data_IF_351650931257
#
_entry.id   IF_351650931257
#
_cell.length_a   1.000
_cell.length_b   1.000
_cell.length_c   1.000
_cell.angle_alpha   90.00
_cell.angle_beta   90.00
_cell.angle_gamma   90.00
#
_symmetry.space_group_name_H-M   'P 1'
#
loop_
_entity.id
_entity.type
_entity.pdbx_description
1 polymer ?
#
# COMPACT_ATOMS: atom_id res chain seq x y z
N UNK A 1 29.61 -23.88 18.01
CA UNK A 1 27.70 -23.76 17.53
C UNK A 1 27.23 -23.62 18.52
N UNK A 2 26.33 -22.43 18.28
CA UNK A 2 25.56 -21.81 19.34
C UNK A 2 24.34 -22.82 19.44
N UNK A 3 23.69 -22.23 20.94
CA UNK A 3 22.84 -23.14 21.19
C UNK A 3 21.45 -22.97 20.54
N UNK A 4 21.47 -21.80 20.02
CA UNK A 4 20.35 -21.74 18.81
C UNK A 4 19.76 -22.08 17.61
N UNK A 5 21.44 -22.10 16.98
CA UNK A 5 21.19 -22.65 15.65
C UNK A 5 20.87 -24.44 15.63
N UNK A 6 21.56 -24.75 16.80
CA UNK A 6 20.97 -26.09 17.02
C UNK A 6 19.31 -26.20 17.30
N UNK A 7 18.66 -25.43 17.96
CA UNK A 7 17.15 -25.43 18.20
C UNK A 7 16.45 -25.10 16.91
N UNK A 8 17.04 -24.31 15.85
CA UNK A 8 16.45 -24.55 14.90
C UNK A 8 16.93 -25.36 13.67
N UNK A 9 17.72 -26.59 13.99
CA UNK A 9 18.03 -27.83 12.95
C UNK A 9 19.40 -27.62 12.49
N UNK A 10 19.80 -25.99 12.38
CA UNK A 10 20.98 -26.01 11.61
C UNK A 10 22.14 -26.75 11.90
N UNK A 11 22.82 -27.70 11.28
CA UNK A 11 24.15 -27.98 11.68
C UNK A 11 25.10 -27.09 10.74
N UNK A 12 25.28 -25.82 11.38
CA UNK A 12 25.96 -25.11 10.76
C UNK A 12 27.34 -25.17 11.82
N UNK A 13 28.67 -25.24 11.24
CA UNK A 13 30.13 -25.13 12.30
C UNK A 13 30.14 -23.81 12.73
N UNK A 14 30.92 -23.26 13.71
CA UNK A 14 30.99 -22.17 14.52
C UNK A 14 31.33 -20.81 13.58
N UNK A 15 31.97 -21.18 12.41
CA UNK A 15 32.44 -20.13 11.11
C UNK A 15 31.69 -19.47 10.72
N UNK A 16 30.45 -20.97 9.86
CA UNK A 16 29.31 -21.05 9.30
C UNK A 16 28.20 -20.37 10.30
N UNK A 17 28.26 -20.55 11.65
CA UNK A 17 26.82 -19.54 12.05
C UNK A 17 27.58 -17.99 12.08
N UNK A 18 28.47 -17.50 12.32
CA UNK A 18 29.21 -16.27 12.64
C UNK A 18 28.97 -15.83 11.10
N UNK A 19 29.50 -16.46 9.79
CA UNK A 19 28.86 -15.79 8.72
C UNK A 19 27.58 -15.37 8.38
N UNK A 20 26.47 -16.77 8.47
CA UNK A 20 25.20 -16.66 8.39
C UNK A 20 24.33 -15.61 9.20
N UNK A 21 24.98 -15.19 10.42
CA UNK A 21 24.57 -14.06 11.12
C UNK A 21 24.31 -12.59 10.41
N UNK A 22 25.19 -12.38 9.29
CA UNK A 22 24.97 -11.76 8.02
C UNK A 22 23.56 -11.59 7.53
N UNK A 23 23.31 -10.25 7.49
CA UNK A 23 22.17 -9.68 6.59
C UNK A 23 22.02 -9.75 5.30
N UNK A 24 21.17 -10.07 4.13
CA UNK A 24 21.01 -10.16 3.12
C UNK A 24 19.63 -9.40 2.79
N UNK A 25 19.23 -8.59 1.58
CA UNK A 25 17.86 -8.48 1.42
C UNK A 25 17.24 -8.59 0.70
N UNK A 26 15.80 -9.38 1.29
CA UNK A 26 15.40 -10.25 0.59
C UNK A 26 14.52 -9.32 -0.83
N UNK A 27 14.85 -10.06 -1.66
CA UNK A 27 14.36 -10.03 -3.03
C UNK A 27 12.77 -9.18 -3.58
N UNK A 28 12.10 -10.29 -2.57
CA UNK A 28 10.56 -10.53 -2.46
C UNK A 28 10.01 -9.00 -1.83
N UNK A 29 10.46 -8.99 0.01
CA UNK A 29 10.25 -7.97 0.49
C UNK A 29 10.50 -7.12 0.94
N UNK A 30 11.79 -7.16 0.75
CA UNK A 30 13.05 -5.79 0.57
C UNK A 30 13.82 -5.67 2.40
N UNK A 31 13.22 -6.69 3.32
CA UNK A 31 13.57 -6.89 4.88
C UNK A 31 15.06 -7.59 4.47
N UNK A 32 15.96 -6.77 5.66
CA UNK A 32 16.92 -7.77 5.96
C UNK A 32 16.82 -8.90 6.85
N UNK A 33 17.37 -9.94 6.27
CA UNK A 33 17.27 -11.60 6.58
C UNK A 33 18.39 -11.65 7.10
N UNK A 34 18.78 -12.41 8.18
CA UNK A 34 20.21 -13.27 8.20
C UNK A 34 20.19 -14.34 7.18
N UNK A 35 21.76 -14.56 6.59
CA UNK A 35 22.21 -15.61 5.13
C UNK A 35 21.63 -17.26 5.40
N UNK A 36 21.84 -17.43 7.12
CA UNK A 36 21.32 -18.87 7.45
C UNK A 36 19.75 -19.20 7.11
N UNK A 37 19.06 -18.08 7.50
CA UNK A 37 17.28 -18.42 7.65
C UNK A 37 16.81 -17.39 6.49
N UNK A 38 17.45 -17.50 5.07
CA UNK A 38 17.10 -17.06 4.10
C UNK A 38 16.59 -17.64 3.10
N UNK A 39 16.69 -19.41 3.38
CA UNK A 39 15.78 -20.54 3.31
C UNK A 39 14.89 -20.63 3.21
N UNK A 40 14.39 -20.76 4.81
CA UNK A 40 13.76 -20.40 5.52
C UNK A 40 12.56 -19.51 5.33
N UNK A 41 13.13 -18.26 5.28
CA UNK A 41 12.38 -16.84 4.72
C UNK A 41 11.22 -17.04 3.40
N UNK A 42 12.91 -17.98 2.41
CA UNK A 42 11.65 -17.80 0.93
C UNK A 42 10.45 -18.86 1.13
N UNK A 43 11.09 -20.05 1.84
CA UNK A 43 9.70 -21.25 1.90
C UNK A 43 8.56 -20.47 2.60
N UNK A 44 8.75 -19.71 3.51
CA UNK A 44 7.14 -18.51 4.51
C UNK A 44 6.82 -17.82 3.13
N UNK A 45 7.75 -17.26 1.96
CA UNK A 45 6.80 -16.26 1.35
C UNK A 45 6.20 -17.82 0.19
N UNK A 46 6.87 -18.76 0.16
CA UNK A 46 6.04 -20.21 -1.01
C UNK A 46 4.41 -20.40 -0.06
N UNK A 47 4.89 -20.80 1.30
CA UNK A 47 3.99 -21.31 1.86
C UNK A 47 2.74 -19.97 2.07
N UNK A 48 2.46 -18.59 2.26
CA UNK A 48 1.87 -17.28 2.05
C UNK A 48 1.40 -17.52 0.91
N UNK A 49 2.01 -17.89 -0.34
CA UNK A 49 1.85 -18.11 -1.61
C UNK A 49 0.63 -19.46 -1.69
N UNK A 50 1.67 -20.56 -1.40
CA UNK A 50 0.22 -21.33 -1.50
C UNK A 50 -0.90 -21.14 -0.80
N UNK A 51 -1.03 -21.10 0.57
CA UNK A 51 -1.90 -20.34 1.27
C UNK A 51 -2.68 -19.55 0.67
N UNK A 52 -2.33 -18.33 0.02
CA UNK A 52 -3.61 -17.50 -0.71
C UNK A 52 -4.18 -18.56 -1.86
N UNK A 53 -2.97 -19.23 -2.83
CA UNK A 53 -4.13 -20.00 -3.46
C UNK A 53 -4.56 -20.91 -3.33
N UNK A 54 -4.78 -21.28 -2.29
CA UNK A 54 -5.37 -22.63 -1.25
C UNK A 54 -6.90 -22.26 -1.10
N UNK A 55 -6.70 -21.02 -0.26
CA UNK A 55 -7.72 -20.31 0.62
C UNK A 55 -8.47 -19.32 -0.37
N UNK A 56 -8.07 -19.26 -1.76
CA UNK A 56 -8.94 -18.90 -3.06
C UNK A 56 -10.18 -17.90 -2.34
N UNK A 57 -9.46 -16.77 -3.22
CA UNK A 57 -9.89 -15.33 -2.92
C UNK A 57 -9.77 -14.72 -1.18
N UNK A 58 -10.28 -15.38 -0.49
CA UNK A 58 -10.97 -15.27 1.07
C UNK A 58 -9.90 -14.56 1.96
N UNK A 59 -8.66 -14.32 1.96
CA UNK A 59 -7.63 -13.83 2.70
C UNK A 59 -7.29 -12.31 2.04
N UNK A 60 -8.74 -11.52 2.27
CA UNK A 60 -8.61 -10.13 1.78
C UNK A 60 -7.70 -9.33 2.92
N UNK A 61 -6.97 -8.90 3.06
CA UNK A 61 -6.53 -8.10 3.88
C UNK A 61 -6.60 -6.08 3.33
N UNK A 62 -7.22 -5.74 4.51
CA UNK A 62 -7.51 -4.17 4.42
C UNK A 62 -6.39 -3.39 3.83
N UNK A 63 -6.40 -3.00 2.89
CA UNK A 63 -5.81 -1.70 1.99
C UNK A 63 -5.49 -0.50 2.90
N UNK A 64 -4.90 0.52 2.79
CA UNK A 64 -4.76 1.56 3.28
C UNK A 64 -6.24 2.44 2.89
N UNK A 65 -7.09 3.08 3.82
CA UNK A 65 -8.41 4.08 2.41
C UNK A 65 -8.03 5.36 2.05
N UNK A 66 -7.03 5.63 2.00
CA UNK A 66 -6.59 6.32 0.53
C UNK A 66 -6.19 5.64 -0.62
N UNK A 67 -7.05 5.68 -1.50
CA UNK A 67 -7.55 4.88 -2.80
C UNK A 67 -5.99 5.49 -4.06
N UNK A 68 -5.08 5.87 -3.39
CA UNK A 68 -4.13 6.46 -4.55
C UNK A 68 -2.88 5.65 -3.90
N UNK A 69 -3.26 4.84 -2.47
CA UNK A 69 -2.21 4.12 -1.44
C UNK A 69 -2.53 2.13 -1.71
N UNK A 70 -1.13 1.55 -2.01
CA UNK A 70 -1.11 0.32 -2.08
C UNK A 70 -0.73 -0.39 -0.67
N UNK A 71 -0.45 0.33 0.13
CA UNK A 71 -0.08 -0.16 1.40
C UNK A 71 -1.23 -0.93 2.07
N UNK A 72 -0.54 -1.95 2.90
CA UNK A 72 -1.40 -2.36 4.06
C UNK A 72 -1.36 -2.23 4.97
N UNK A 73 -2.02 -1.92 5.49
CA UNK A 73 -2.05 -1.46 7.02
C UNK A 73 -3.14 -1.39 7.93
N UNK A 74 -3.31 -2.89 8.74
CA UNK A 74 -4.78 -3.39 8.63
C UNK A 74 -4.97 -2.62 10.31
N UNK A 75 -6.10 -2.06 10.21
CA UNK A 75 -6.50 -0.70 11.26
C UNK A 75 -5.77 0.67 11.83
N UNK A 76 -5.11 1.25 10.91
CA UNK A 76 -4.37 2.51 11.50
C UNK A 76 -4.89 3.21 12.11
N UNK A 77 -4.52 3.50 13.62
CA UNK A 77 -4.85 4.14 14.89
C UNK A 77 -5.34 5.91 14.71
N UNK A 78 -4.73 5.89 13.52
CA UNK A 78 -5.82 7.26 13.13
C UNK A 78 -6.54 7.80 12.49
N UNK A 79 -7.42 9.16 13.22
CA UNK A 79 -8.87 9.48 12.41
C UNK A 79 -9.24 9.05 11.16
N UNK A 80 -8.44 9.34 10.43
CA UNK A 80 -8.25 9.35 8.54
C UNK A 80 -8.57 7.50 7.74
N UNK A 81 -8.24 6.71 8.90
CA UNK A 81 -8.06 5.40 9.00
C UNK A 81 -7.03 5.25 7.45
N UNK A 82 -6.19 5.99 7.45
CA UNK A 82 -4.96 5.82 6.19
C UNK A 82 -3.99 5.02 6.81
N UNK A 83 -2.81 4.68 6.39
CA UNK A 83 -1.68 4.45 6.70
C UNK A 83 -0.62 5.22 7.28
N UNK A 84 0.44 4.97 8.18
CA UNK A 84 1.12 5.80 8.74
C UNK A 84 1.91 6.96 7.84
N UNK A 85 2.47 6.64 6.98
CA UNK A 85 2.93 7.47 5.60
C UNK A 85 1.85 8.06 4.99
N UNK A 86 0.47 7.78 4.89
CA UNK A 86 -0.34 8.97 3.90
C UNK A 86 -1.07 9.87 5.56
N UNK A 87 -0.89 9.63 6.58
CA UNK A 87 -0.99 9.94 7.87
C UNK A 87 -0.14 11.30 8.26
N UNK A 88 1.46 11.18 7.53
CA UNK A 88 2.67 11.55 8.17
C UNK A 88 2.51 13.59 8.17
N UNK A 89 2.04 13.68 6.80
CA UNK A 89 1.45 15.13 6.82
C UNK A 89 0.32 15.76 7.44
N UNK A 90 -0.69 15.35 7.90
CA UNK A 90 -1.32 15.48 9.40
C UNK A 90 -1.78 15.51 10.68
N UNK A 91 -0.23 14.82 11.25
CA UNK A 91 -0.06 14.26 12.49
C UNK A 91 0.32 15.57 13.06
N UNK A 92 0.26 15.49 14.37
CA UNK A 92 0.11 16.62 15.52
C UNK A 92 0.46 16.14 16.78
N UNK A 93 1.05 17.03 17.51
CA UNK A 93 1.54 15.83 18.91
C UNK A 93 0.73 17.36 19.83
N UNK A 94 -0.34 18.03 19.57
CA UNK A 94 -1.29 19.07 19.80
C UNK A 94 -2.50 18.42 20.03
N UNK A 95 -3.31 17.85 21.11
CA UNK A 95 -4.79 17.71 21.40
C UNK A 95 -5.52 18.67 20.11
N UNK A 96 -6.19 17.99 20.06
CA UNK A 96 -7.41 18.82 18.48
C UNK A 96 -8.93 18.19 19.03
N UNK A 97 -9.34 18.78 20.07
CA UNK A 97 -10.90 18.37 20.48
C UNK A 97 -11.61 18.46 18.90
N UNK A 98 -12.27 17.48 18.63
CA UNK A 98 -13.08 17.52 17.19
C UNK A 98 -12.74 17.44 16.12
N UNK A 99 -11.48 16.96 16.02
CA UNK A 99 -10.31 17.29 14.89
C UNK A 99 -10.36 18.12 13.87
N UNK A 100 -11.12 19.51 14.47
CA UNK A 100 -10.81 20.85 13.81
C UNK A 100 -9.80 21.27 12.49
N UNK A 101 -8.56 20.90 13.15
CA UNK A 101 -7.50 21.54 12.65
C UNK A 101 -6.97 20.15 11.78
N UNK A 102 -7.14 19.09 12.11
CA UNK A 102 -7.24 18.26 11.11
C UNK A 102 -7.66 18.45 9.85
N UNK A 103 -9.45 18.65 9.80
CA UNK A 103 -10.19 18.87 8.76
C UNK A 103 -9.97 19.86 8.18
N UNK A 104 -9.44 20.71 8.72
CA UNK A 104 -8.53 22.13 8.04
C UNK A 104 -7.64 21.50 7.14
N UNK A 105 -6.46 21.46 7.64
CA UNK A 105 -5.56 20.59 7.17
C UNK A 105 -5.86 19.83 5.38
N UNK A 106 -6.88 19.06 5.87
CA UNK A 106 -7.61 18.06 4.59
C UNK A 106 -8.00 18.79 3.92
N UNK A 107 -9.24 19.88 4.07
CA UNK A 107 -9.37 20.94 3.30
C UNK A 107 -8.43 21.76 2.25
N UNK A 108 -7.13 22.09 3.04
CA UNK A 108 -6.02 23.20 2.44
C UNK A 108 -5.67 22.20 1.74
N UNK A 109 -5.14 20.77 2.12
CA UNK A 109 -4.47 20.17 1.12
C UNK A 109 -5.39 19.10 0.09
N UNK A 110 -6.09 19.31 0.02
CA UNK A 110 -6.99 18.96 -1.16
C UNK A 110 -7.41 19.83 -2.12
N UNK A 111 -7.89 21.28 -1.73
CA UNK A 111 -8.13 22.59 -2.67
C UNK A 111 -6.34 22.80 -2.91
N UNK A 112 -5.30 22.44 -2.39
CA UNK A 112 -3.59 22.61 -2.95
C UNK A 112 -3.86 21.55 -4.22
N UNK A 113 -4.08 20.39 -3.60
CA UNK A 113 -4.29 19.48 -5.03
C UNK A 113 -4.83 19.39 -6.56
N UNK A 114 -5.77 20.11 -6.28
CA UNK A 114 -7.01 20.63 -7.10
C UNK A 114 -6.50 22.08 -8.01
N UNK A 115 -6.09 22.99 -6.98
CA UNK A 115 -5.83 24.01 -7.38
C UNK A 115 -4.23 23.93 -8.39
N UNK A 116 -3.36 23.63 -7.52
CA UNK A 116 -1.19 24.21 -8.04
C UNK A 116 -1.07 22.21 -8.12
N UNK A 117 -1.49 21.32 -7.57
CA UNK A 117 -1.22 19.97 -8.33
C UNK A 117 -0.09 19.28 -6.83
N UNK A 118 0.20 18.07 -7.09
CA UNK A 118 1.61 17.79 -6.37
C UNK A 118 2.66 18.65 -7.28
N UNK A 119 3.26 18.46 -8.15
CA UNK A 119 4.05 18.44 -9.51
C UNK A 119 4.44 17.26 -9.46
N UNK A 120 4.24 16.20 -9.52
CA UNK A 120 5.13 14.99 -9.74
C UNK A 120 4.50 14.94 -11.00
N UNK A 121 5.85 14.30 -12.13
CA UNK A 121 5.52 14.41 -13.67
C UNK A 121 4.64 13.20 -13.83
N UNK A 122 4.25 12.03 -13.24
CA UNK A 122 3.49 10.93 -12.99
C UNK A 122 2.33 10.84 -12.05
N UNK A 123 1.70 11.77 -12.05
CA UNK A 123 0.57 11.45 -11.02
C UNK A 123 -0.66 11.03 -12.03
N UNK A 124 -1.38 9.99 -11.23
CA UNK A 124 -2.12 9.54 -12.24
C UNK A 124 -3.60 9.56 -10.50
N UNK A 125 -3.52 10.81 -9.64
CA UNK A 125 -4.68 10.71 -9.04
C UNK A 125 -5.50 11.64 -9.76
N UNK A 126 -6.51 11.30 -10.29
CA UNK A 126 -7.84 11.99 -11.05
C UNK A 126 -8.39 13.75 -10.30
N UNK A 127 -8.06 13.02 -9.15
CA UNK A 127 -8.32 14.49 -8.07
C UNK A 127 -7.45 15.90 -7.95
N UNK A 128 -6.16 15.74 -9.03
CA UNK A 128 -4.79 16.13 -8.87
C UNK A 128 -4.56 17.43 -9.95
N UNK A 129 -4.38 18.36 -10.01
CA UNK A 129 -4.36 19.63 -11.42
C UNK A 129 -2.82 18.64 -12.11
N UNK A 130 -1.89 18.39 -11.14
CA UNK A 130 -0.91 17.82 -11.88
C UNK A 130 -1.38 16.65 -12.92
N UNK A 131 -2.00 15.90 -12.84
CA UNK A 131 -2.72 14.80 -13.82
C UNK A 131 -3.93 15.40 -14.70
N UNK A 132 -4.54 16.61 -14.48
CA UNK A 132 -5.55 17.16 -15.42
C UNK A 132 -4.93 17.95 -16.36
N UNK A 133 -3.74 18.28 -16.28
CA UNK A 133 -2.71 18.91 -16.69
C UNK A 133 -3.51 19.93 -17.96
N UNK A 134 -4.49 20.53 -17.19
CA UNK A 134 -5.29 21.99 -17.93
C UNK A 134 -5.10 22.82 -18.28
N UNK A 135 -5.90 23.23 -19.77
CA UNK A 135 -5.01 24.28 -20.43
C UNK A 135 -5.47 25.63 -19.58
N UNK A 136 -6.45 25.51 -18.89
CA UNK A 136 -7.25 26.88 -18.14
C UNK A 136 -6.81 26.55 -16.46
N UNK A 137 -6.42 27.73 -15.77
CA UNK A 137 -6.65 27.81 -14.56
C UNK A 137 -7.70 27.61 -14.07
N UNK A 138 -7.38 26.81 -12.95
CA UNK A 138 -8.95 25.97 -12.52
C UNK A 138 -9.84 27.12 -11.92
N UNK A 139 -10.90 26.96 -11.84
CA UNK A 139 -11.90 28.21 -10.42
C UNK A 139 -11.16 27.77 -9.20
N UNK A 140 -11.08 28.57 -8.42
CA UNK A 140 -10.69 28.50 -7.15
C UNK A 140 -11.60 27.78 -5.91
N UNK A 141 -12.93 28.69 -6.42
CA UNK A 141 -14.69 28.15 -6.13
C UNK A 141 -15.07 27.19 -6.37
N UNK A 142 -14.97 26.39 -7.18
CA UNK A 142 -15.01 24.76 -7.88
C UNK A 142 -13.83 23.67 -7.09
N UNK A 143 -13.02 24.01 -7.06
CA UNK A 143 -11.96 23.46 -6.38
C UNK A 143 -12.12 22.98 -4.93
N UNK A 144 -12.71 24.47 -4.49
CA UNK A 144 -13.20 24.45 -2.93
C UNK A 144 -14.38 23.77 -2.42
N UNK A 145 -15.51 23.71 -3.57
CA UNK A 145 -16.36 22.59 -3.09
C UNK A 145 -16.27 21.39 -3.63
N UNK A 146 -15.33 21.10 -4.72
CA UNK A 146 -14.67 19.45 -4.77
C UNK A 146 -14.04 19.33 -3.69
N UNK A 147 -13.05 19.96 -3.30
CA UNK A 147 -12.65 19.66 -1.54
C UNK A 147 -13.23 19.03 -0.48
N UNK A 148 -14.36 19.80 -0.11
CA UNK A 148 -15.12 19.36 0.40
C UNK A 148 -16.02 18.43 0.12
N UNK A 149 -16.47 17.78 -0.85
CA UNK A 149 -17.01 16.64 -1.52
C UNK A 149 -15.80 15.67 -0.50
N UNK A 150 -14.20 15.68 -0.99
CA UNK A 150 -13.42 14.81 -0.82
C UNK A 150 -13.22 14.57 0.34
N UNK A 151 -13.45 15.67 1.56
CA UNK A 151 -13.34 15.46 2.34
C UNK A 151 -14.74 14.92 3.53
N UNK A 152 -15.62 15.04 2.94
CA UNK A 152 -17.13 14.50 3.18
C UNK A 152 -17.00 12.30 2.61
N UNK A 153 -16.15 12.56 2.27
CA UNK A 153 -16.12 10.68 1.60
C UNK A 153 -14.99 10.59 2.82
N UNK A 154 -13.93 11.39 3.37
CA UNK A 154 -13.49 10.46 4.29
C UNK A 154 -13.88 10.13 5.67
N UNK A 155 -12.58 9.44 6.48
CA UNK A 155 -12.91 9.02 7.64
C UNK A 155 -13.34 9.70 8.94
N UNK A 156 -13.27 11.25 8.34
CA UNK A 156 -13.50 12.45 9.62
C UNK A 156 -15.17 12.11 9.37
N UNK A 157 -15.61 12.57 8.21
CA UNK A 157 -17.84 12.63 8.45
C UNK A 157 -18.05 11.00 7.64
N UNK A 158 -17.55 10.16 6.95
CA UNK A 158 -18.16 9.22 6.95
C UNK A 158 -17.82 7.83 7.47
N UNK A 159 -18.05 7.09 8.24
CA UNK A 159 -17.88 6.16 8.98
C UNK A 159 -17.79 5.01 8.43
N UNK A 160 -18.80 4.59 7.39
CA UNK A 160 -19.48 3.25 6.91
C UNK A 160 -18.21 2.59 5.88
N UNK A 161 -18.01 3.60 4.62
CA UNK A 161 -16.61 3.57 3.50
C UNK A 161 -16.26 4.66 3.54
N UNK A 162 -14.79 4.94 4.30
CA UNK A 162 -14.41 5.96 4.47
C UNK A 162 -13.23 5.73 3.36
N UNK A 163 -13.33 6.92 2.35
CA UNK A 163 -11.88 6.78 0.98
C UNK A 163 -11.31 8.52 1.27
N UNK A 164 -10.07 8.16 1.08
CA UNK A 164 -9.42 9.24 0.70
C UNK A 164 -8.63 9.07 -0.77
N UNK A 165 -8.20 9.94 -1.64
CA UNK A 165 -7.70 10.15 -2.74
C UNK A 165 -6.90 11.05 -2.74
N UNK A 166 -6.14 11.27 -1.79
CA UNK A 166 -4.47 12.15 -1.64
C UNK A 166 -3.61 11.67 -2.26
N UNK A 167 -3.16 12.86 -3.12
CA UNK A 167 -1.73 12.04 -3.85
C UNK A 167 -0.17 11.73 -2.90
N UNK A 168 -0.59 11.01 -2.66
CA UNK A 168 1.17 9.95 -2.31
C UNK A 168 2.72 10.23 -2.21
N UNK A 169 3.22 10.34 -1.30
CA UNK A 169 4.93 10.95 -1.93
C UNK A 169 4.87 9.80 -2.91
N UNK A 170 5.00 8.21 -2.33
CA UNK A 170 5.61 7.32 -3.54
C UNK A 170 4.51 7.24 -4.71
N UNK A 171 5.32 7.05 -5.79
CA UNK A 171 5.05 6.85 -7.11
C UNK A 171 4.67 5.63 -7.27
N UNK A 172 5.79 4.93 -6.82
CA UNK A 172 5.63 3.53 -7.09
C UNK A 172 3.95 2.39 -6.28
N UNK A 173 3.74 3.27 -5.39
CA UNK A 173 2.88 3.45 -4.56
C UNK A 173 1.46 3.28 -5.41
N UNK A 174 1.68 4.85 -6.07
CA UNK A 174 0.73 5.21 -6.89
C UNK A 174 0.13 4.43 -8.05
N UNK A 175 1.18 4.01 -8.40
CA UNK A 175 1.33 3.30 -9.92
C UNK A 175 0.81 1.84 -9.61
N UNK A 176 1.13 1.33 -8.79
CA UNK A 176 0.80 -0.39 -8.38
C UNK A 176 -0.74 -0.47 -8.17
N UNK A 177 -1.34 0.75 -7.49
CA UNK A 177 -2.23 0.32 -6.95
C UNK A 177 -3.82 0.65 -8.65
N UNK A 178 -3.38 1.57 -9.00
CA UNK A 178 -3.46 1.61 -10.85
C UNK A 178 -4.01 0.18 -11.27
N UNK A 179 -2.12 0.22 -11.66
CA UNK A 179 -2.29 -1.52 -12.05
C UNK A 179 -3.12 -3.12 -11.04
N UNK A 180 -3.16 -2.53 -10.01
CA UNK A 180 -3.93 -3.86 -9.13
C UNK A 180 -5.18 -3.45 -9.20
N UNK A 181 -6.24 -2.04 -9.65
CA UNK A 181 -7.18 -2.02 -10.16
C UNK A 181 -7.59 -2.07 -11.56
N UNK A 182 -6.40 -2.44 -12.30
CA UNK A 182 -7.20 -2.81 -13.89
C UNK A 182 -7.16 -4.38 -13.71
N UNK A 183 -5.70 -4.97 -13.23
CA UNK A 183 -6.00 -6.29 -12.54
C UNK A 183 -6.80 -7.02 -11.91
N UNK A 184 -7.41 -6.15 -11.13
CA UNK A 184 -8.85 -6.50 -10.26
C UNK A 184 -10.24 -6.97 -11.12
N UNK A 185 -10.22 -5.91 -12.20
CA UNK A 185 -10.93 -5.51 -13.20
C UNK A 185 -10.86 -7.48 -14.33
N UNK A 186 -9.79 -7.67 -14.57
CA UNK A 186 -9.82 -8.54 -15.35
C UNK A 186 -9.79 -9.99 -14.57
N UNK A 187 -8.85 -9.97 -13.48
CA UNK A 187 -9.03 -11.41 -13.06
C UNK A 187 -10.56 -11.60 -11.72
N UNK A 188 -10.90 -10.72 -11.90
CA UNK A 188 -12.55 -10.70 -10.85
C UNK A 188 -12.18 -10.86 -9.39
N UNK A 189 -10.62 -10.44 -9.11
CA UNK A 189 -10.57 -10.65 -7.62
C UNK A 189 -10.53 -9.34 -6.97
N UNK A 190 -10.46 -9.58 -5.68
CA UNK A 190 -10.46 -8.09 -4.75
C UNK A 190 -8.61 -7.32 -5.25
N UNK A 191 -8.72 -6.14 -4.71
CA UNK A 191 -8.11 -5.08 -5.35
C UNK A 191 -6.74 -5.44 -4.50
N UNK A 192 -6.58 -6.00 -3.09
CA UNK A 192 -5.51 -6.16 -2.29
C UNK A 192 -4.56 -7.25 -2.85
N UNK A 193 -5.68 -8.47 -3.40
CA UNK A 193 -5.02 -9.22 -3.66
C UNK A 193 -4.53 -8.84 -5.11
N UNK A 194 -4.97 -8.17 -6.10
CA UNK A 194 -3.86 -7.38 -7.05
C UNK A 194 -2.35 -6.52 -6.64
N UNK A 195 -2.85 -6.26 -5.53
CA UNK A 195 -1.72 -5.59 -4.94
C UNK A 195 -0.51 -6.17 -4.20
N UNK A 196 -0.81 -7.18 -4.22
CA UNK A 196 0.13 -8.40 -3.41
C UNK A 196 0.66 -9.40 -4.40
N UNK A 197 0.00 -9.75 -5.37
CA UNK A 197 0.61 -10.34 -6.51
C UNK A 197 1.90 -9.43 -7.27
N UNK A 198 1.65 -7.81 -7.30
CA UNK A 198 2.47 -6.92 -7.79
C UNK A 198 3.89 -7.05 -6.89
N UNK A 199 3.22 -6.55 -5.57
CA UNK A 199 4.31 -6.57 -4.17
C UNK A 199 5.56 -8.07 -4.37
N UNK A 200 4.18 -9.11 -4.44
CA UNK A 200 5.44 -10.03 -4.56
C UNK A 200 6.62 -10.55 -5.33
N UNK A 201 6.00 -9.89 -7.09
CA UNK A 201 6.26 -10.08 -7.94
C UNK A 201 7.12 -8.73 -8.27
N UNK A 202 7.73 -7.65 -7.55
CA UNK A 202 8.29 -6.70 -7.24
C UNK A 202 7.78 -5.64 -8.28
N UNK A 203 6.85 -5.82 -9.08
CA UNK A 203 5.56 -4.63 -9.65
C UNK A 203 6.19 -5.43 -11.05
N UNK A 204 6.60 -6.43 -11.25
CA UNK A 204 6.30 -7.09 -12.60
C UNK A 204 5.15 -7.57 -13.01
N UNK A 205 4.77 -6.57 -14.16
CA UNK A 205 3.00 -6.83 -14.46
C UNK A 205 3.12 -8.32 -15.01
N UNK A 206 3.99 -9.22 -15.84
CA UNK A 206 3.57 -10.39 -16.37
C UNK A 206 3.40 -11.44 -15.28
N UNK A 207 4.50 -11.05 -14.31
CA UNK A 207 3.91 -12.11 -13.13
C UNK A 207 3.36 -12.30 -12.50
N UNK A 208 2.83 -10.95 -12.17
CA UNK A 208 1.36 -10.38 -11.85
C UNK A 208 0.08 -11.26 -12.29
N UNK A 209 0.24 -11.18 -13.52
CA UNK A 209 -0.71 -11.71 -14.34
C UNK A 209 -0.79 -13.35 -14.36
N UNK A 210 0.57 -13.96 -14.37
CA UNK A 210 0.92 -15.30 -14.02
C UNK A 210 0.34 -16.31 -12.73
N UNK A 211 0.74 -15.31 -11.67
CA UNK A 211 0.12 -15.07 -10.57
C UNK A 211 -1.26 -15.46 -10.47
N UNK A 212 -1.86 -14.13 -10.88
CA UNK A 212 -3.36 -14.07 -10.71
C UNK A 212 -3.76 -15.10 -11.46
N UNK A 213 -3.67 -15.61 -12.86
CA UNK A 213 -4.41 -16.50 -13.43
C UNK A 213 -4.45 -17.98 -12.62
N UNK A 214 -3.68 -18.26 -12.09
CA UNK A 214 -3.49 -19.79 -10.93
C UNK A 214 -4.41 -19.42 -10.02
N UNK A 215 -4.94 -18.62 -9.65
CA UNK A 215 -6.08 -17.99 -8.47
C UNK A 215 -7.51 -18.76 -9.38
N UNK A 216 -7.93 -18.77 -10.04
CA UNK A 216 -8.99 -19.15 -11.40
C UNK A 216 -9.19 -20.44 -11.55
N UNK A 217 -7.75 -20.99 -11.34
CA UNK A 217 -7.36 -22.97 -11.57
C UNK A 217 -8.23 -23.51 -10.77
N UNK A 218 -7.86 -23.01 -9.11
CA UNK A 218 -8.32 -23.68 -7.73
C UNK A 218 -10.44 -23.68 -7.77
N UNK A 219 -10.75 -23.08 -8.81
CA UNK A 219 -12.33 -22.79 -8.48
C UNK A 219 -13.17 -23.53 -8.49
N UNK A 220 -12.72 -24.85 -9.64
CA UNK A 220 -13.20 -25.78 -10.45
C UNK A 220 -13.12 -27.14 -8.89
#
# INVERSE_FOLDING_TARGET
MSPKDWMLGLQLSEHESECGARTIECVTCKRPVQLKEATFHMNMHDMEKREMIMNGLRQTFKLCSNVECSSAEPNPPNVLRVCTSCYAPFWSPRFDEGNTRLAQKLLETYHRQLTKGCGRPHCLNQYCRTFLKAVEDPDPTDAAIQALNLVQKSALVNKTNPICSLCTPDSTSERRRKVAEELSGIYHVAVSNSVRALQLSNDDEAKAHEWLSQLQVGSD
#
